data_IF_882948412147
#
_entry.id   IF_882948412147
#
_cell.length_a   1.000
_cell.length_b   1.000
_cell.length_c   1.000
_cell.angle_alpha   90.00
_cell.angle_beta   90.00
_cell.angle_gamma   90.00
#
_symmetry.space_group_name_H-M   'P 1'
#
loop_
_entity.id
_entity.type
_entity.pdbx_description
1 polymer ?
#
# COMPACT_ATOMS: atom_id res chain seq x y z
N UNK A 1 34.48 5.88 52.06
CA UNK A 1 34.72 5.10 51.66
C UNK A 1 35.69 5.51 50.85
N UNK A 2 36.68 4.44 50.07
CA UNK A 2 37.94 4.47 49.73
C UNK A 2 38.04 4.78 48.27
N UNK A 3 39.00 6.11 48.01
CA UNK A 3 38.73 6.84 46.52
C UNK A 3 38.40 5.67 45.17
N UNK A 4 39.23 4.12 45.29
CA UNK A 4 39.09 3.33 44.04
C UNK A 4 37.15 2.77 43.88
N UNK A 5 36.66 2.91 45.25
CA UNK A 5 35.75 2.14 45.39
C UNK A 5 34.76 3.44 44.78
N UNK A 6 34.52 4.67 45.15
CA UNK A 6 33.86 5.26 44.42
C UNK A 6 34.30 6.11 43.01
N UNK A 7 35.16 5.64 42.59
CA UNK A 7 35.45 5.81 41.13
C UNK A 7 34.92 4.29 40.40
N UNK A 8 35.03 3.18 41.14
CA UNK A 8 34.61 2.02 40.18
C UNK A 8 33.13 1.77 40.03
N UNK A 9 32.45 2.35 41.09
CA UNK A 9 30.88 2.81 41.30
C UNK A 9 30.53 3.87 40.26
N UNK A 10 31.12 4.93 39.80
CA UNK A 10 31.06 5.50 39.24
C UNK A 10 31.38 5.36 37.88
N UNK A 11 32.51 4.76 37.54
CA UNK A 11 32.80 3.98 35.70
C UNK A 11 31.65 3.47 35.98
N UNK A 12 30.95 2.00 36.87
CA UNK A 12 30.08 1.19 36.41
C UNK A 12 28.80 1.88 36.26
N UNK A 13 28.70 2.89 37.06
CA UNK A 13 27.46 3.82 36.97
C UNK A 13 26.87 4.31 34.94
N UNK A 14 27.97 4.72 34.64
CA UNK A 14 28.36 5.61 33.49
C UNK A 14 28.53 4.44 32.01
N UNK A 15 28.82 3.43 32.61
CA UNK A 15 28.50 1.93 31.31
C UNK A 15 27.63 1.47 31.45
N UNK A 16 26.57 1.83 32.34
CA UNK A 16 25.05 1.47 32.31
C UNK A 16 23.97 2.42 32.05
N UNK A 17 24.60 3.69 31.77
CA UNK A 17 23.95 4.60 30.84
C UNK A 17 23.89 5.21 29.83
N UNK A 18 24.88 4.07 29.37
CA UNK A 18 25.29 3.78 27.54
C UNK A 18 24.74 2.89 26.74
N UNK A 19 23.51 2.04 28.04
CA UNK A 19 22.83 1.65 26.87
C UNK A 19 21.77 1.87 26.20
N UNK A 20 22.06 2.90 25.28
CA UNK A 20 21.18 3.27 23.87
C UNK A 20 20.46 1.46 23.52
N UNK A 21 19.31 1.47 24.27
CA UNK A 21 18.54 0.33 22.95
C UNK A 21 18.54 0.98 21.66
N UNK A 22 19.05 0.02 20.62
CA UNK A 22 19.14 0.27 19.10
C UNK A 22 17.93 -0.09 18.75
N UNK A 23 17.05 0.79 19.10
CA UNK A 23 15.80 0.89 18.25
C UNK A 23 15.80 0.78 17.42
N UNK A 24 15.91 -0.76 16.71
CA UNK A 24 16.07 -0.69 15.21
C UNK A 24 15.22 0.01 14.56
N UNK A 25 16.09 0.84 13.54
CA UNK A 25 15.39 1.51 12.29
C UNK A 25 15.23 0.17 11.13
N UNK A 26 14.37 0.89 10.58
CA UNK A 26 14.27 -0.39 9.26
C UNK A 26 15.16 -0.15 8.59
N UNK A 27 15.59 -1.93 8.25
CA UNK A 27 16.70 -1.48 6.97
C UNK A 27 16.51 -2.81 5.92
N UNK A 28 17.42 -2.65 4.89
CA UNK A 28 17.10 -3.78 4.14
C UNK A 28 18.16 -4.95 4.56
N UNK A 29 17.36 -6.17 4.65
CA UNK A 29 18.04 -7.17 5.24
C UNK A 29 18.09 -7.36 6.76
N UNK A 30 17.00 -7.18 7.37
CA UNK A 30 16.59 -6.59 8.97
C UNK A 30 16.37 -8.20 9.61
N UNK A 31 16.32 -9.17 8.80
CA UNK A 31 16.20 -10.50 9.25
C UNK A 31 17.61 -11.16 8.82
N UNK A 32 18.40 -10.87 8.08
CA UNK A 32 19.84 -11.83 8.16
C UNK A 32 20.34 -11.99 9.40
N UNK A 33 20.51 -13.39 9.47
CA UNK A 33 20.95 -14.00 10.70
C UNK A 33 19.64 -13.97 11.93
N UNK A 34 18.49 -14.39 11.78
CA UNK A 34 17.58 -13.87 12.71
C UNK A 34 16.72 -15.11 12.63
N UNK A 35 16.51 -15.66 11.33
CA UNK A 35 15.72 -17.24 11.07
C UNK A 35 16.52 -18.18 10.54
N UNK A 36 17.66 -18.08 11.44
CA UNK A 36 19.19 -19.62 11.65
C UNK A 36 19.46 -19.34 9.85
N UNK A 37 18.88 -20.30 9.10
CA UNK A 37 19.93 -20.54 7.76
C UNK A 37 18.67 -20.13 6.92
N UNK A 38 17.16 -19.66 7.32
CA UNK A 38 16.13 -19.36 6.10
C UNK A 38 16.08 -18.02 5.63
N UNK A 39 15.97 -18.24 4.72
CA UNK A 39 15.97 -16.55 3.82
C UNK A 39 13.90 -16.75 3.86
N UNK A 40 14.06 -15.04 4.81
CA UNK A 40 12.56 -14.86 5.25
C UNK A 40 11.97 -14.37 3.94
N UNK A 41 12.83 -13.33 2.83
CA UNK A 41 12.28 -12.80 1.88
C UNK A 41 12.29 -13.70 0.84
N UNK A 42 12.92 -15.31 0.43
CA UNK A 42 12.54 -15.98 -0.29
C UNK A 42 11.51 -16.85 0.11
N UNK A 43 10.99 -17.08 1.18
CA UNK A 43 9.70 -17.62 1.80
C UNK A 43 8.40 -16.89 1.59
N UNK A 44 8.35 -15.51 1.39
CA UNK A 44 7.59 -14.69 1.36
C UNK A 44 7.17 -14.71 0.04
N UNK A 45 8.22 -14.37 -1.32
CA UNK A 45 8.71 -14.26 -2.60
C UNK A 45 7.89 -15.43 -2.88
N UNK A 46 8.11 -16.70 -2.35
CA UNK A 46 7.51 -17.92 -2.94
C UNK A 46 5.66 -18.26 -3.19
N UNK A 47 5.52 -17.67 -1.48
CA UNK A 47 4.26 -17.57 -1.71
C UNK A 47 3.56 -17.25 -2.34
N UNK A 48 3.65 -15.68 -2.75
CA UNK A 48 3.52 -14.69 -3.97
C UNK A 48 3.51 -15.38 -5.24
N UNK A 49 4.63 -16.16 -5.43
CA UNK A 49 5.00 -16.30 -6.57
C UNK A 49 3.61 -17.73 -7.27
N UNK A 50 3.45 -18.13 -6.26
CA UNK A 50 2.27 -19.04 -6.22
C UNK A 50 0.72 -18.57 -6.38
N UNK A 51 1.01 -17.55 -5.77
CA UNK A 51 -0.69 -16.85 -5.60
C UNK A 51 -0.66 -16.36 -6.94
N UNK A 52 0.58 -14.97 -7.50
CA UNK A 52 0.77 -14.81 -9.02
C UNK A 52 0.02 -15.50 -9.81
N UNK A 53 0.49 -16.72 -9.70
CA UNK A 53 0.76 -17.61 -10.86
C UNK A 53 -0.95 -18.22 -11.20
N UNK A 54 -1.99 -18.18 -10.21
CA UNK A 54 -3.14 -18.37 -9.81
C UNK A 54 -4.43 -17.68 -9.89
N UNK A 55 -3.31 -16.54 -9.54
CA UNK A 55 -4.19 -14.65 -9.94
C UNK A 55 -3.26 -13.80 -9.90
N UNK A 56 -3.39 -13.09 -10.86
CA UNK A 56 -2.20 -12.01 -11.76
C UNK A 56 -3.01 -10.50 -10.91
N UNK A 57 -4.92 -10.46 -10.27
CA UNK A 57 -4.64 -9.42 -9.53
C UNK A 57 -4.08 -9.22 -8.39
N UNK A 58 -3.53 -10.22 -8.33
CA UNK A 58 -2.76 -9.55 -6.53
C UNK A 58 -2.19 -8.68 -6.55
N UNK A 59 -2.08 -8.14 -7.67
CA UNK A 59 -0.57 -7.24 -7.56
C UNK A 59 -1.44 -6.20 -7.15
N UNK A 60 -2.62 -5.66 -7.53
CA UNK A 60 -3.51 -4.89 -7.45
C UNK A 60 -4.04 -4.86 -5.67
N UNK A 61 -4.42 -6.23 -5.09
CA UNK A 61 -4.91 -6.38 -3.76
C UNK A 61 -3.88 -6.28 -2.89
N UNK A 62 -2.78 -6.60 -3.15
CA UNK A 62 -1.50 -6.63 -1.87
C UNK A 62 -1.11 -4.50 -2.22
N UNK A 63 -1.01 -3.79 -3.16
CA UNK A 63 -0.55 -2.31 -3.39
C UNK A 63 -1.94 -1.73 -2.57
N UNK A 64 -2.93 -1.54 -3.12
CA UNK A 64 -4.09 -1.69 -2.13
C UNK A 64 -4.34 -1.90 -0.51
N UNK A 65 -3.88 -3.09 -0.36
CA UNK A 65 -3.27 -3.35 1.20
C UNK A 65 -2.40 -2.60 2.26
N UNK A 66 -1.19 -2.50 1.06
CA UNK A 66 -0.55 -1.44 2.05
C UNK A 66 -0.54 -0.32 2.06
N UNK A 67 -0.98 0.17 0.96
CA UNK A 67 -1.63 1.79 1.34
C UNK A 67 -2.77 2.14 2.57
N UNK A 68 -4.08 0.97 2.30
CA UNK A 68 -5.09 1.49 3.43
C UNK A 68 -4.17 0.71 5.00
N UNK A 69 -3.07 -0.05 5.14
CA UNK A 69 -2.45 -0.35 6.25
C UNK A 69 -2.25 1.27 6.67
N UNK A 70 -0.80 0.91 6.17
CA UNK A 70 0.14 2.27 6.10
C UNK A 70 -0.34 3.93 6.60
N UNK A 71 -1.73 3.80 6.03
CA UNK A 71 -2.58 5.35 5.92
C UNK A 71 -3.57 5.51 7.35
N UNK A 72 -4.11 4.39 7.97
CA UNK A 72 -4.80 4.15 8.96
C UNK A 72 -4.19 4.94 9.83
N UNK A 73 -3.01 4.15 11.51
CA UNK A 73 -2.35 3.73 11.74
C UNK A 73 -0.75 3.89 11.53
N UNK A 74 -0.68 3.40 10.44
CA UNK A 74 0.86 3.57 10.40
C UNK A 74 1.05 1.91 9.52
N UNK A 75 2.19 2.03 8.85
CA UNK A 75 2.38 0.15 8.17
C UNK A 75 2.76 -0.47 9.61
N UNK A 76 1.63 -0.83 10.04
CA UNK A 76 1.67 -1.58 11.51
C UNK A 76 0.86 -2.57 11.41
N UNK A 77 0.42 -3.28 10.45
CA UNK A 77 -0.39 -4.54 9.75
C UNK A 77 -1.85 -4.61 11.08
N UNK A 78 -2.58 -3.03 11.66
CA UNK A 78 -3.59 -3.00 12.20
C UNK A 78 -4.57 -3.45 11.58
N UNK A 79 -4.45 -3.21 9.48
CA UNK A 79 -5.59 -3.88 9.10
C UNK A 79 -5.88 -5.34 8.90
N UNK A 80 -4.88 -5.99 9.09
CA UNK A 80 -4.85 -7.31 9.10
C UNK A 80 -5.86 -7.89 10.42
N UNK A 81 -6.14 -7.28 11.81
CA UNK A 81 -7.04 -7.69 12.65
C UNK A 81 -8.10 -7.99 12.44
N UNK A 82 -8.59 -9.16 12.90
CA UNK A 82 -9.70 -9.14 12.68
C UNK A 82 -10.66 -8.86 13.97
N UNK A 83 -12.05 -7.77 14.01
CA UNK A 83 -12.71 -8.04 15.25
C UNK A 83 -13.86 -7.04 14.85
N UNK A 84 -15.06 -6.74 15.27
CA UNK A 84 -16.73 -6.80 14.91
C UNK A 84 -16.26 -5.08 14.78
N UNK A 85 -15.49 -4.14 15.32
CA UNK A 85 -15.40 -2.91 15.18
C UNK A 85 -13.67 -2.76 14.22
N UNK A 86 -13.37 -4.25 13.74
CA UNK A 86 -11.65 -3.90 12.96
C UNK A 86 -12.20 -2.62 11.61
N UNK A 87 -10.82 -2.15 11.12
CA UNK A 87 -10.79 -1.34 10.38
C UNK A 87 -11.30 -2.24 8.87
N UNK A 88 -11.43 -3.69 9.20
CA UNK A 88 -12.04 -4.51 8.17
C UNK A 88 -13.26 -4.18 7.95
N UNK A 89 -14.33 -3.38 8.54
CA UNK A 89 -15.47 -3.05 8.67
C UNK A 89 -15.38 -1.86 8.01
N UNK A 90 -14.40 -0.83 8.22
CA UNK A 90 -14.84 -0.01 7.68
C UNK A 90 -14.99 0.44 6.02
N UNK A 91 -16.05 1.07 5.66
CA UNK A 91 -16.73 1.26 4.15
C UNK A 91 -15.15 1.15 2.99
N UNK A 92 -14.33 1.89 3.06
CA UNK A 92 -13.30 1.97 2.55
C UNK A 92 -12.26 0.55 1.82
N UNK A 93 -12.67 0.01 3.17
CA UNK A 93 -11.52 -1.43 3.55
C UNK A 93 -12.83 -2.69 3.46
N UNK A 94 -14.02 -2.43 3.11
CA UNK A 94 -14.85 -3.69 2.63
C UNK A 94 -14.56 -4.11 1.36
N UNK A 95 -13.50 -3.75 0.01
CA UNK A 95 -13.24 -4.54 -0.82
C UNK A 95 -11.77 -4.94 -1.02
N UNK A 96 -11.16 -4.63 0.42
CA UNK A 96 -9.63 -5.06 0.60
C UNK A 96 -9.79 -6.92 -0.04
N UNK A 97 -8.73 -7.28 -0.26
CA UNK A 97 -8.34 -9.20 -0.16
C UNK A 97 -6.77 -9.05 -0.08
N UNK A 98 -6.56 -10.52 -0.35
CA UNK A 98 -5.23 -10.88 -0.36
C UNK A 98 -4.55 -10.96 1.28
N UNK A 99 -5.85 -11.11 2.19
CA UNK A 99 -5.62 -11.50 3.56
C UNK A 99 -4.92 -12.82 3.66
N UNK A 100 -5.68 -13.75 3.44
CA UNK A 100 -5.02 -14.93 2.87
C UNK A 100 -3.63 -15.45 2.09
N UNK A 101 -2.56 -14.57 1.99
CA UNK A 101 -1.29 -14.57 1.21
C UNK A 101 -0.83 -14.43 2.15
N UNK A 102 -0.99 -13.31 2.97
CA UNK A 102 0.02 -12.72 4.26
C UNK A 102 -0.52 -13.88 5.38
N UNK A 103 -1.29 -14.20 5.31
CA UNK A 103 -2.06 -15.72 6.41
C UNK A 103 -0.78 -16.78 6.29
N UNK A 104 -0.79 -17.07 4.47
CA UNK A 104 -0.29 -18.20 4.50
C UNK A 104 1.39 -17.79 4.09
N UNK A 105 1.64 -16.53 3.69
CA UNK A 105 3.27 -16.47 4.18
C UNK A 105 3.92 -16.56 5.98
N UNK A 106 2.80 -16.15 6.45
CA UNK A 106 2.83 -15.91 8.03
C UNK A 106 3.09 -17.38 8.35
N UNK A 107 2.57 -17.98 7.84
CA UNK A 107 2.63 -19.67 8.44
C UNK A 107 3.49 -20.51 8.13
N UNK A 108 4.10 -20.04 6.69
CA UNK A 108 5.60 -20.82 6.29
C UNK A 108 6.50 -19.94 7.02
N UNK A 109 6.53 -18.76 7.49
CA UNK A 109 7.46 -18.17 8.51
C UNK A 109 7.43 -18.55 9.46
N UNK A 110 5.88 -18.56 10.42
CA UNK A 110 6.09 -19.26 11.83
C UNK A 110 6.89 -20.96 11.89
N UNK A 111 6.16 -21.38 10.86
CA UNK A 111 7.69 -22.97 10.68
C UNK A 111 8.68 -22.60 10.58
N UNK A 112 9.41 -21.97 9.91
CA UNK A 112 10.61 -21.73 9.40
C UNK A 112 11.67 -20.92 10.34
N UNK A 113 11.00 -19.94 11.03
CA UNK A 113 11.23 -19.26 12.58
C UNK A 113 9.94 -18.84 12.94
N UNK A 114 10.05 -19.23 13.77
CA UNK A 114 8.37 -19.02 15.03
C UNK A 114 8.83 -17.48 16.02
N UNK A 115 7.87 -16.55 15.51
CA UNK A 115 7.57 -15.29 16.61
C UNK A 115 9.14 -14.49 15.96
N UNK A 116 9.13 -14.74 14.89
CA UNK A 116 10.71 -13.63 14.20
C UNK A 116 9.98 -12.60 13.47
N UNK A 117 9.18 -13.13 12.19
CA UNK A 117 9.03 -11.91 11.25
C UNK A 117 7.39 -11.07 11.78
N UNK A 118 7.13 -9.94 11.79
CA UNK A 118 5.99 -9.02 12.17
C UNK A 118 5.36 -9.23 10.62
N UNK A 119 3.51 -9.40 10.67
CA UNK A 119 2.78 -8.99 9.81
C UNK A 119 3.19 -8.11 8.96
N UNK A 120 3.58 -6.67 9.61
CA UNK A 120 3.79 -5.71 8.95
C UNK A 120 4.82 -5.56 7.92
N UNK A 121 5.95 -6.40 8.17
CA UNK A 121 6.90 -6.75 7.02
C UNK A 121 6.60 -7.61 6.08
N UNK A 122 5.70 -8.25 6.21
CA UNK A 122 4.96 -9.61 5.24
C UNK A 122 4.21 -9.04 3.97
N UNK A 123 3.27 -7.65 4.77
CA UNK A 123 2.91 -7.02 3.84
C UNK A 123 3.59 -6.02 2.78
N UNK A 124 4.40 -5.57 3.23
CA UNK A 124 5.28 -5.08 2.72
C UNK A 124 6.47 -5.30 1.64
N UNK A 125 6.85 -6.72 1.88
CA UNK A 125 7.96 -7.77 0.81
C UNK A 125 6.89 -8.47 0.30
N UNK A 126 5.48 -8.96 0.57
CA UNK A 126 4.45 -9.48 -0.63
C UNK A 126 4.39 -8.72 -1.19
N UNK A 127 3.77 -7.51 -1.21
CA UNK A 127 3.52 -6.17 -1.91
C UNK A 127 4.59 -5.84 -3.02
N UNK A 128 6.18 -5.66 -2.78
CA UNK A 128 7.23 -5.81 -3.54
C UNK A 128 7.43 -6.90 -4.20
N UNK A 129 6.77 -8.16 -3.86
CA UNK A 129 7.11 -9.74 -4.79
C UNK A 129 6.22 -9.51 -5.86
N UNK A 130 4.94 -8.79 -5.70
CA UNK A 130 4.11 -9.09 -6.55
C UNK A 130 4.07 -7.85 -7.41
N UNK A 131 4.61 -6.70 -7.18
CA UNK A 131 4.66 -5.60 -8.28
C UNK A 131 6.35 -6.14 -9.23
N UNK A 132 7.05 -6.98 -8.51
CA UNK A 132 8.03 -6.96 -9.48
C UNK A 132 7.74 -8.37 -10.45
N UNK A 133 6.30 -8.60 -9.84
CA UNK A 133 5.84 -9.92 -11.15
C UNK A 133 4.99 -9.50 -12.00
N UNK A 134 4.55 -8.84 -11.29
CA UNK A 134 3.04 -7.84 -12.64
C UNK A 134 4.42 -7.18 -13.21
N UNK A 135 5.20 -6.24 -12.88
CA UNK A 135 6.15 -5.21 -14.04
C UNK A 135 7.48 -5.60 -14.49
N UNK A 136 7.67 -6.59 -14.03
CA UNK A 136 9.17 -7.48 -14.01
C UNK A 136 10.13 -6.51 -13.48
N UNK A 137 11.58 -7.44 -13.75
CA UNK A 137 12.85 -6.73 -13.26
C UNK A 137 12.90 -5.04 -12.56
N UNK A 138 12.56 -4.31 -13.34
CA UNK A 138 12.59 -2.89 -13.40
C UNK A 138 12.13 -2.70 -12.16
N UNK A 139 10.71 -3.14 -12.25
CA UNK A 139 9.72 -2.87 -11.28
C UNK A 139 10.00 -3.12 -9.80
N UNK A 140 11.01 -4.02 -9.77
CA UNK A 140 11.49 -4.43 -8.34
C UNK A 140 12.60 -3.08 -7.56
N UNK A 141 12.08 -3.12 -6.18
CA UNK A 141 12.72 -2.36 -5.42
C UNK A 141 13.22 -2.83 -4.41
N UNK A 142 13.91 -2.64 -3.53
CA UNK A 142 14.79 -2.77 -2.11
C UNK A 142 13.61 -2.68 -1.11
N UNK A 143 13.18 -3.54 0.05
CA UNK A 143 11.90 -3.25 0.77
C UNK A 143 13.12 -2.83 2.26
N UNK A 144 13.24 -2.23 3.15
CA UNK A 144 13.55 -2.60 4.24
C UNK A 144 12.53 -2.86 5.28
N UNK A 145 13.05 -3.60 5.96
CA UNK A 145 12.25 -4.38 6.94
C UNK A 145 13.07 -4.13 8.40
N UNK A 146 12.15 -4.79 9.48
CA UNK A 146 12.17 -4.33 10.71
C UNK A 146 10.97 -3.79 12.05
N UNK A 147 9.82 -3.90 10.85
CA UNK A 147 8.27 -3.52 11.48
C UNK A 147 7.99 -4.18 12.56
N UNK A 148 7.18 -3.65 13.29
CA UNK A 148 6.47 -4.14 14.61
C UNK A 148 4.76 -4.17 14.20
N UNK A 149 4.28 -5.49 14.56
CA UNK A 149 2.48 -5.07 14.39
C UNK A 149 1.79 -3.79 15.59
N UNK A 150 0.99 -3.71 15.42
CA UNK A 150 0.33 -3.26 16.10
C UNK A 150 -0.38 -3.77 17.20
N UNK A 151 -1.61 -3.19 17.69
CA UNK A 151 -2.48 -4.29 18.88
C UNK A 151 -3.83 -3.86 18.59
N UNK A 152 -4.13 -3.35 18.18
CA UNK A 152 -5.44 -2.34 18.12
C UNK A 152 -6.02 -2.31 16.16
N UNK A 153 -7.25 -2.51 16.32
CA UNK A 153 -7.77 -2.33 14.73
C UNK A 153 -9.06 -1.44 15.11
N UNK A 154 -9.25 -0.86 14.42
CA UNK A 154 -10.86 0.33 14.22
C UNK A 154 -11.10 0.98 13.20
N UNK A 155 -12.54 0.91 13.23
CA UNK A 155 -13.37 0.93 12.15
C UNK A 155 -12.94 2.83 12.06
N UNK A 156 -13.53 3.26 13.51
CA UNK A 156 -13.44 4.64 13.19
C UNK A 156 -12.06 5.68 13.53
N UNK A 157 -11.22 4.82 12.96
CA UNK A 157 -9.84 5.70 12.73
C UNK A 157 -9.41 5.30 10.87
N UNK A 158 -10.49 4.76 10.37
CA UNK A 158 -10.32 4.70 8.85
C UNK A 158 -10.79 6.12 8.66
N UNK A 159 -10.18 6.78 7.99
CA UNK A 159 -9.90 8.03 6.74
C UNK A 159 -9.61 8.43 5.51
N UNK A 160 -10.00 7.24 4.73
CA UNK A 160 -9.25 7.56 3.98
C UNK A 160 -10.13 8.26 2.98
N UNK A 161 -9.30 8.98 1.53
CA UNK A 161 -9.50 9.90 0.25
C UNK A 161 -10.81 8.90 -0.40
N UNK A 162 -11.32 9.86 -0.81
CA UNK A 162 -12.82 9.04 -1.48
C UNK A 162 -12.69 9.65 -3.21
N UNK A 163 -12.84 8.69 -4.29
CA UNK A 163 -12.16 9.09 -5.56
C UNK A 163 -12.49 10.05 -6.02
N UNK A 164 -13.52 11.40 -5.55
CA UNK A 164 -13.80 12.87 -6.06
C UNK A 164 -13.00 13.45 -4.92
N UNK A 165 -12.10 13.58 -4.27
CA UNK A 165 -11.41 14.69 -3.98
C UNK A 165 -10.61 15.33 -4.56
N UNK A 166 -10.75 16.37 -4.10
CA UNK A 166 -9.90 17.88 -4.76
C UNK A 166 -8.25 17.35 -4.97
N UNK A 167 -7.63 17.85 -5.85
CA UNK A 167 -6.63 17.52 -6.40
C UNK A 167 -5.64 17.78 -4.77
N UNK A 168 -5.71 19.19 -4.42
CA UNK A 168 -4.97 20.06 -3.34
C UNK A 168 -5.20 19.10 -1.93
N UNK A 169 -6.06 18.58 -2.03
CA UNK A 169 -6.61 17.88 -0.77
C UNK A 169 -6.62 16.58 -0.81
N UNK A 170 -5.54 15.76 -1.77
CA UNK A 170 -5.08 14.57 -1.70
C UNK A 170 -3.67 14.89 -1.91
N UNK A 171 -2.75 16.23 -2.05
CA UNK A 171 -1.70 16.43 -1.80
C UNK A 171 -1.77 16.89 -0.38
N UNK A 172 -2.55 17.76 0.43
CA UNK A 172 -2.04 17.63 1.86
C UNK A 172 -2.61 16.61 2.81
N UNK A 173 -3.51 15.36 1.81
CA UNK A 173 -3.58 14.45 2.83
C UNK A 173 -2.22 13.49 2.79
N UNK A 174 -1.55 13.66 1.47
CA UNK A 174 -0.35 12.86 1.86
C UNK A 174 0.70 13.45 2.37
N UNK A 175 0.89 14.79 2.34
CA UNK A 175 1.67 15.64 3.35
C UNK A 175 2.18 15.33 4.42
N UNK A 176 0.61 15.61 5.35
CA UNK A 176 0.47 15.16 6.37
C UNK A 176 1.01 13.68 6.85
N UNK A 177 0.83 12.60 5.95
CA UNK A 177 1.87 11.42 5.90
C UNK A 177 3.35 11.14 5.65
N UNK A 178 3.81 12.61 5.76
CA UNK A 178 5.43 12.98 5.26
C UNK A 178 5.39 12.48 3.95
N UNK A 179 4.44 12.25 2.73
CA UNK A 179 5.01 12.16 1.13
C UNK A 179 4.64 13.43 0.81
N UNK A 180 5.92 13.85 -0.56
CA UNK A 180 5.66 14.82 -1.37
C UNK A 180 4.45 14.70 -2.18
N UNK A 181 4.03 15.76 -2.80
CA UNK A 181 2.78 16.03 -4.17
C UNK A 181 3.69 15.01 -5.12
N UNK A 182 4.80 14.96 -5.41
CA UNK A 182 5.46 13.87 -6.27
C UNK A 182 5.47 12.74 -5.56
N UNK A 183 5.14 12.32 -4.49
CA UNK A 183 5.32 10.60 -3.93
C UNK A 183 3.84 10.60 -4.26
N UNK A 184 2.82 11.30 -4.33
CA UNK A 184 1.75 11.41 -4.42
C UNK A 184 1.01 11.04 -5.89
N UNK A 185 1.21 11.91 -6.54
CA UNK A 185 0.94 11.44 -7.75
C UNK A 185 1.64 10.10 -8.10
N UNK A 186 2.96 9.83 -8.12
CA UNK A 186 3.97 8.61 -8.49
C UNK A 186 2.94 7.34 -7.91
N UNK A 187 2.79 7.56 -6.45
CA UNK A 187 1.49 6.20 -6.21
C UNK A 187 0.24 6.26 -6.37
N UNK A 188 -0.36 6.84 -7.01
CA UNK A 188 -1.97 6.73 -7.62
C UNK A 188 -1.13 6.08 -8.76
N UNK A 189 -0.25 6.00 -9.73
CA UNK A 189 0.11 5.16 -10.71
C UNK A 189 -0.05 3.64 -10.13
N UNK A 190 -0.58 3.15 -8.82
CA UNK A 190 -0.73 1.60 -8.69
C UNK A 190 -2.15 1.67 -9.42
N UNK A 191 -2.54 2.64 -9.77
CA UNK A 191 -4.53 2.64 -10.55
C UNK A 191 -3.77 1.60 -12.19
N UNK A 192 -2.95 1.83 -12.04
CA UNK A 192 -2.08 0.99 -13.55
C UNK A 192 -2.86 -0.48 -13.53
N UNK A 193 -2.57 -1.11 -12.33
CA UNK A 193 -3.87 -2.31 -11.94
C UNK A 193 -4.73 -2.36 -11.39
N UNK A 194 -5.69 -3.53 -11.56
CA UNK A 194 -6.98 -3.52 -10.55
C UNK A 194 -7.79 -3.06 -11.29
N UNK A 195 -9.39 -3.03 -10.39
CA UNK A 195 -10.30 -2.56 -10.80
C UNK A 195 -11.61 -1.57 -9.70
N UNK A 196 -12.10 -1.07 -10.59
CA UNK A 196 -12.85 -0.14 -9.91
C UNK A 196 -14.28 -0.48 -9.52
N UNK A 197 -14.97 -0.87 -8.44
CA UNK A 197 -16.39 -0.55 -8.63
C UNK A 197 -17.20 0.27 -8.91
N UNK A 198 -18.17 0.01 -10.00
CA UNK A 198 -18.94 1.27 -10.43
C UNK A 198 -19.52 2.11 -9.48
N UNK A 199 -19.90 1.84 -8.39
CA UNK A 199 -20.71 2.77 -7.00
C UNK A 199 -19.06 3.63 -7.05
N UNK A 200 -18.07 4.13 -7.30
CA UNK A 200 -16.93 5.14 -7.45
C UNK A 200 -17.58 5.81 -7.71
N UNK A 201 -17.32 6.01 -9.70
CA UNK A 201 -17.54 6.45 -10.00
C UNK A 201 -19.00 6.83 -11.20
N UNK A 202 -20.16 5.80 -11.08
CA UNK A 202 -21.16 6.38 -11.39
C UNK A 202 -21.74 7.56 -11.96
N UNK A 203 -21.59 8.24 -10.82
CA UNK A 203 -21.88 9.91 -10.80
C UNK A 203 -21.43 10.76 -11.90
N UNK A 204 -20.05 10.15 -12.64
CA UNK A 204 -19.23 10.77 -13.73
C UNK A 204 -19.86 10.60 -14.66
N UNK A 205 -20.31 9.01 -15.12
CA UNK A 205 -21.08 8.21 -16.53
C UNK A 205 -22.24 9.15 -16.57
N UNK A 206 -23.41 9.45 -15.56
CA UNK A 206 -24.81 9.95 -15.76
C UNK A 206 -25.70 11.30 -14.94
N UNK A 207 -24.45 11.38 -14.24
CA UNK A 207 -24.65 12.88 -13.34
C UNK A 207 -24.00 14.01 -12.90
N UNK A 208 -22.75 14.06 -13.47
CA UNK A 208 -21.81 14.81 -12.49
C UNK A 208 -22.20 16.00 -12.68
N UNK A 209 -22.06 16.59 -10.84
CA UNK A 209 -21.87 17.48 -10.69
C UNK A 209 -23.38 18.29 -10.65
N UNK A 210 -24.72 17.17 -10.67
CA UNK A 210 -26.03 17.22 -10.61
C UNK A 210 -26.21 17.37 -12.16
N UNK A 211 -25.70 17.61 -13.01
CA UNK A 211 -26.17 18.21 -14.48
C UNK A 211 -27.10 17.44 -15.02
N UNK A 212 -27.05 16.04 -14.83
CA UNK A 212 -27.77 15.46 -15.43
C UNK A 212 -27.48 14.78 -16.47
N UNK A 213 -25.83 14.92 -16.55
CA UNK A 213 -25.17 14.77 -17.80
C UNK A 213 -23.41 13.65 -17.35
N UNK A 214 -22.62 13.40 -18.11
CA UNK A 214 -21.53 12.58 -17.98
C UNK A 214 -20.84 13.79 -17.54
N UNK A 215 -19.56 13.17 -16.99
CA UNK A 215 -17.95 14.15 -16.87
C UNK A 215 -17.64 14.67 -18.31
N UNK A 216 -17.67 15.36 -18.51
CA UNK A 216 -17.07 16.63 -20.22
C UNK A 216 -15.83 16.25 -20.09
N UNK A 217 -14.96 15.81 -18.62
CA UNK A 217 -13.94 15.87 -19.02
C UNK A 217 -12.99 14.10 -19.12
N UNK A 218 -13.92 13.48 -19.80
CA UNK A 218 -13.86 11.72 -19.58
C UNK A 218 -13.84 11.65 -21.30
N UNK A 219 -13.70 11.08 -21.89
CA UNK A 219 -13.64 10.40 -23.32
C UNK A 219 -15.00 9.92 -23.44
N UNK A 220 -15.44 10.63 -24.35
CA UNK A 220 -17.02 10.43 -24.66
C UNK A 220 -17.51 8.86 -25.10
N UNK A 221 -16.31 8.32 -26.25
CA UNK A 221 -16.07 7.17 -26.49
C UNK A 221 -16.21 5.99 -25.44
N UNK A 222 -14.90 6.36 -24.78
CA UNK A 222 -14.97 5.17 -23.43
C UNK A 222 -16.07 5.55 -22.34
N UNK A 223 -17.05 6.97 -21.98
CA UNK A 223 -18.22 7.16 -21.15
C UNK A 223 -19.33 6.12 -22.01
N UNK A 224 -19.29 5.94 -23.40
CA UNK A 224 -20.54 5.22 -23.82
C UNK A 224 -20.50 3.74 -23.73
N UNK A 225 -19.28 3.24 -23.63
CA UNK A 225 -18.46 1.96 -23.33
C UNK A 225 -18.52 1.80 -21.53
N UNK A 226 -18.54 2.72 -20.40
CA UNK A 226 -18.61 2.15 -19.22
C UNK A 226 -19.95 2.47 -18.84
N UNK A 227 -21.23 3.16 -19.50
CA UNK A 227 -22.77 3.30 -19.37
C UNK A 227 -23.01 1.89 -19.41
N UNK A 228 -22.17 0.99 -20.87
CA UNK A 228 -22.75 -0.45 -20.89
C UNK A 228 -22.29 -1.26 -19.73
N UNK A 229 -21.37 -0.99 -18.90
CA UNK A 229 -21.16 -2.03 -17.87
C UNK A 229 -21.22 -1.37 -16.63
N UNK A 230 -21.72 -0.16 -16.42
CA UNK A 230 -22.16 0.17 -15.28
C UNK A 230 -23.40 1.29 -15.64
N UNK A 231 -24.39 1.02 -15.76
CA UNK A 231 -25.70 1.27 -15.80
C UNK A 231 -26.46 2.33 -14.91
N UNK A 232 -27.40 3.16 -15.33
CA UNK A 232 -27.97 4.23 -14.56
C UNK A 232 -28.57 3.31 -13.16
N UNK A 233 -29.52 2.65 -13.61
CA UNK A 233 -30.48 1.49 -12.73
C UNK A 233 -29.95 0.80 -12.05
N UNK A 234 -28.73 0.44 -12.23
CA UNK A 234 -28.17 -0.84 -11.70
C UNK A 234 -28.19 -0.87 -9.64
N UNK A 235 -29.10 -1.56 -9.37
CA UNK A 235 -29.03 -2.39 -7.66
C UNK A 235 -27.82 -3.10 -7.68
N UNK A 236 -26.55 -3.20 -8.59
CA UNK A 236 -25.76 -3.87 -8.87
C UNK A 236 -24.67 -2.85 -8.29
N UNK A 237 -23.75 -2.51 -7.29
CA UNK A 237 -23.09 -1.90 -7.06
C UNK A 237 -21.88 -3.13 -7.00
N UNK A 238 -22.01 -4.35 -7.29
CA UNK A 238 -20.79 -5.66 -7.70
C UNK A 238 -20.33 -5.40 -9.10
N UNK A 239 -20.98 -4.33 -10.02
CA UNK A 239 -20.24 -4.71 -11.54
C UNK A 239 -18.88 -3.80 -11.17
N UNK A 240 -17.35 -4.30 -11.84
CA UNK A 240 -16.39 -3.72 -11.81
C UNK A 240 -15.68 -3.64 -13.66
N UNK A 241 -14.68 -2.43 -13.31
CA UNK A 241 -13.74 -2.03 -14.52
C UNK A 241 -12.97 -1.99 -14.40
N UNK A 242 -11.90 -2.33 -15.26
CA UNK A 242 -10.32 -1.96 -14.82
C UNK A 242 -10.60 -0.25 -14.52
N UNK A 243 -9.05 -0.57 -13.50
CA UNK A 243 -8.60 0.86 -13.58
C UNK A 243 -7.47 1.77 -14.57
N UNK A 244 -6.94 0.54 -15.25
CA UNK A 244 -6.45 1.23 -16.31
C UNK A 244 -7.18 0.92 -17.61
N UNK A 245 -7.62 1.51 -18.57
CA UNK A 245 -8.71 1.19 -19.62
C UNK A 245 -7.80 0.75 -21.16
N UNK A 246 -6.40 0.50 -20.76
CA UNK A 246 -5.74 -0.09 -22.17
C UNK A 246 -5.67 -1.83 -21.34
N UNK A 247 -6.58 -2.58 -22.25
CA UNK A 247 -6.48 -4.32 -21.64
C UNK A 247 -5.62 -4.90 -21.64
N UNK A 248 -4.08 -4.25 -22.64
CA UNK A 248 -2.94 -5.22 -22.55
C UNK A 248 -1.69 -4.97 -21.50
N UNK A 249 -2.76 -3.93 -20.64
CA UNK A 249 -1.81 -3.32 -19.88
C UNK A 249 -2.07 -3.35 -17.59
N UNK A 250 -4.22 -3.75 -18.67
CA UNK A 250 -4.62 -3.51 -16.86
C UNK A 250 -4.07 -4.45 -15.87
N UNK A 251 -3.15 -5.41 -16.28
CA UNK A 251 -2.30 -6.61 -14.84
C UNK A 251 -1.34 -6.18 -14.67
N UNK A 252 -0.61 -5.25 -15.83
CA UNK A 252 1.07 -4.96 -15.45
C UNK A 252 1.14 -3.91 -14.95
N UNK A 253 2.07 -3.40 -13.78
CA UNK A 253 2.64 -2.49 -12.89
C UNK A 253 3.60 -1.87 -14.24
N UNK A 254 2.95 -0.64 -14.96
CA UNK A 254 3.26 -0.25 -15.59
C UNK A 254 3.14 1.52 -16.06
N UNK A 255 3.49 2.05 -16.61
CA UNK A 255 3.18 3.49 -16.76
C UNK A 255 2.00 4.21 -17.79
N UNK A 256 0.88 2.86 -18.34
CA UNK A 256 0.27 3.02 -19.21
C UNK A 256 -1.45 3.81 -18.53
N UNK A 257 -1.42 3.86 -17.26
CA UNK A 257 -2.25 4.45 -16.31
C UNK A 257 -2.33 6.12 -16.71
N UNK A 258 -0.87 6.58 -16.56
CA UNK A 258 -0.32 8.05 -17.08
C UNK A 258 -0.58 8.41 -18.64
N UNK A 259 -0.46 7.67 -19.62
CA UNK A 259 -0.94 7.58 -20.34
C UNK A 259 -2.55 7.72 -20.87
N UNK A 260 -3.10 6.64 -20.19
CA UNK A 260 -4.81 6.77 -19.63
C UNK A 260 -5.51 7.99 -19.66
N UNK A 261 -4.96 8.45 -18.68
CA UNK A 261 -5.29 9.60 -17.89
C UNK A 261 -4.81 11.36 -18.71
N UNK A 262 -4.36 10.56 -19.23
CA UNK A 262 -3.88 12.08 -20.56
C UNK A 262 -4.98 12.36 -21.77
N UNK A 263 -5.59 11.05 -22.29
CA UNK A 263 -6.42 10.79 -23.05
C UNK A 263 -7.62 10.98 -22.87
N UNK A 264 -8.11 11.25 -21.26
CA UNK A 264 -9.11 11.88 -20.57
C UNK A 264 -9.68 10.47 -20.02
N UNK A 265 -9.39 9.44 -20.21
CA UNK A 265 -9.20 8.51 -19.62
C UNK A 265 -9.44 7.41 -18.47
N UNK A 266 -8.88 8.75 -17.47
CA UNK A 266 -8.90 8.14 -16.10
C UNK A 266 -10.80 7.97 -15.43
N UNK A 267 -10.94 6.95 -14.39
CA UNK A 267 -12.01 6.76 -14.43
C UNK A 267 -12.33 6.97 -12.99
N UNK A 268 -11.91 7.05 -12.24
CA UNK A 268 -11.89 8.03 -10.75
C UNK A 268 -11.79 9.05 -10.78
N UNK A 269 -12.68 10.31 -10.35
CA UNK A 269 -12.28 11.53 -10.45
C UNK A 269 -10.97 12.20 -10.15
N UNK A 270 -10.64 11.73 -9.38
CA UNK A 270 -8.93 11.89 -8.92
C UNK A 270 -8.02 11.95 -9.52
N UNK A 271 -8.04 10.31 -10.44
CA UNK A 271 -7.65 10.30 -11.43
C UNK A 271 -7.59 11.13 -12.98
N UNK A 272 -8.65 11.54 -13.21
CA UNK A 272 -8.51 12.53 -14.05
C UNK A 272 -7.83 13.88 -14.03
N UNK A 273 -8.03 14.32 -13.12
CA UNK A 273 -8.09 15.50 -12.29
C UNK A 273 -6.50 15.58 -12.65
N UNK A 274 -5.63 14.36 -11.97
CA UNK A 274 -4.09 14.46 -12.34
C UNK A 274 -3.62 14.74 -13.58
N UNK A 275 -4.32 14.66 -14.53
CA UNK A 275 -4.03 15.10 -15.85
C UNK A 275 -4.50 16.58 -16.10
N UNK A 276 -5.01 16.85 -15.40
CA UNK A 276 -5.83 18.16 -15.76
C UNK A 276 -5.17 19.60 -14.80
N UNK A 277 -5.22 19.25 -13.70
CA UNK A 277 -4.48 20.20 -12.60
C UNK A 277 -2.55 20.73 -13.10
N UNK A 278 -3.17 21.58 -12.83
CA UNK A 278 -1.59 22.94 -13.44
C UNK A 278 -0.32 22.30 -12.26
N UNK A 279 -0.80 21.81 -11.30
CA UNK A 279 0.43 21.63 -10.21
C UNK A 279 0.78 20.26 -10.66
N UNK A 280 0.54 19.18 -11.01
CA UNK A 280 0.40 17.71 -11.28
C UNK A 280 0.45 17.51 -12.99
N UNK A 281 0.44 18.46 -13.77
CA UNK A 281 0.44 18.19 -15.03
C UNK A 281 1.87 17.46 -15.59
N UNK A 282 2.87 18.03 -15.39
CA UNK A 282 4.09 18.16 -15.43
C UNK A 282 4.52 16.99 -15.33
N UNK A 283 4.35 16.53 -14.18
CA UNK A 283 4.36 14.91 -13.76
C UNK A 283 3.81 13.92 -13.99
N UNK A 284 2.68 13.87 -14.56
CA UNK A 284 1.76 12.95 -14.79
C UNK A 284 2.56 12.89 -16.15
N UNK A 285 3.25 14.10 -17.19
CA UNK A 285 3.38 13.99 -18.38
C UNK A 285 4.93 13.21 -18.46
N UNK A 286 5.58 12.92 -17.50
CA UNK A 286 7.16 12.80 -17.27
C UNK A 286 6.69 10.97 -17.26
N UNK A 287 5.64 11.00 -16.22
CA UNK A 287 5.55 9.29 -15.89
C UNK A 287 4.97 8.45 -17.48
N UNK A 288 3.95 9.47 -18.20
CA UNK A 288 3.29 8.54 -19.22
C UNK A 288 4.70 8.62 -20.27
N UNK A 289 5.53 9.79 -20.19
CA UNK A 289 6.63 9.45 -21.22
C UNK A 289 7.59 8.27 -21.16
N UNK A 290 7.88 8.37 -19.48
CA UNK A 290 9.19 7.45 -19.78
C UNK A 290 8.55 6.21 -18.39
N UNK A 291 8.24 5.42 -18.62
CA UNK A 291 8.23 3.91 -18.02
C UNK A 291 8.89 3.27 -16.81
N UNK A 292 10.43 3.72 -17.58
CA UNK A 292 11.52 3.62 -16.17
C UNK A 292 11.71 4.22 -15.63
N UNK A 293 11.57 5.75 -15.63
CA UNK A 293 11.24 6.95 -14.50
C UNK A 293 10.49 6.52 -13.63
N UNK A 294 9.31 5.90 -14.10
CA UNK A 294 8.49 5.98 -13.60
C UNK A 294 8.46 4.88 -12.50
N UNK A 295 8.46 3.36 -13.07
CA UNK A 295 8.86 2.58 -11.93
C UNK A 295 10.01 2.58 -10.55
N UNK A 296 10.98 3.23 -11.14
CA UNK A 296 11.88 3.92 -10.21
C UNK A 296 11.43 4.43 -9.33
N UNK A 297 10.77 5.73 -9.94
CA UNK A 297 9.95 6.55 -8.37
C UNK A 297 9.05 5.89 -7.47
N UNK A 298 8.22 5.44 -8.37
CA UNK A 298 7.00 3.99 -7.30
C UNK A 298 7.86 3.16 -6.52
N UNK A 299 8.50 2.75 -6.63
CA UNK A 299 9.44 1.80 -5.96
C UNK A 299 10.11 2.26 -4.59
N UNK A 300 10.61 3.81 -5.20
CA UNK A 300 11.30 4.64 -4.22
C UNK A 300 9.98 5.82 -3.58
N UNK A 301 8.76 5.50 -3.60
CA UNK A 301 7.82 6.31 -2.89
C UNK A 301 6.75 5.07 -2.01
N UNK A 302 6.59 3.79 -2.61
CA UNK A 302 6.53 2.74 -2.28
C UNK A 302 7.50 2.15 -0.89
N UNK A 303 8.53 2.72 -1.00
CA UNK A 303 9.53 2.46 0.14
C UNK A 303 9.25 3.76 1.38
N UNK A 304 9.11 4.56 1.01
CA UNK A 304 9.06 6.12 1.95
C UNK A 304 7.04 5.71 2.44
N UNK A 305 6.95 5.54 1.51
CA UNK A 305 4.93 4.89 2.22
C UNK A 305 4.99 4.00 3.61
N UNK A 306 6.15 2.65 2.72
CA UNK A 306 6.27 1.72 4.10
C UNK A 306 6.81 2.02 5.29
N UNK A 307 7.58 3.31 5.14
CA UNK A 307 8.05 4.16 6.12
C UNK A 307 6.87 4.98 7.43
N UNK A 308 5.98 4.85 6.63
CA UNK A 308 5.02 5.39 7.91
C UNK A 308 4.64 5.34 9.05
N UNK A 309 4.48 5.81 10.32
CA UNK A 309 3.86 5.49 11.76
C UNK A 309 4.47 4.14 11.77
N UNK A 310 5.87 3.50 11.99
CA UNK A 310 6.14 2.33 11.89
C UNK A 310 6.74 2.10 13.18
N UNK A 311 6.21 0.91 13.92
CA UNK A 311 6.84 0.39 15.31
C UNK A 311 8.01 -0.16 15.33
N UNK A 312 8.80 -0.18 16.04
CA UNK A 312 10.10 -0.29 15.82
C UNK A 312 10.50 -0.72 17.46
N UNK A 313 11.49 -1.81 17.53
CA UNK A 313 11.91 -2.23 18.61
C UNK A 313 11.52 -2.99 19.97
N UNK A 314 10.50 -2.25 20.99
CA UNK A 314 9.57 -2.47 21.65
C UNK A 314 8.44 -2.50 22.06
N UNK A 315 8.19 -1.47 20.78
CA UNK A 315 7.06 -1.20 20.41
C UNK A 315 5.48 -2.01 19.41
N UNK A 316 4.43 -2.73 20.34
CA UNK A 316 3.86 -3.23 19.37
C UNK A 316 4.70 -4.64 19.59
N UNK A 317 4.17 -5.92 18.56
CA UNK A 317 4.18 -7.33 19.36
C UNK A 317 4.99 -7.62 17.67
N UNK A 318 5.65 -8.94 17.75
CA UNK A 318 5.44 -9.83 16.97
C UNK A 318 4.58 -10.90 16.99
N UNK A 319 3.62 -10.85 15.94
CA UNK A 319 1.85 -11.35 16.24
C UNK A 319 2.19 -13.06 15.93
N UNK A 320 1.90 -13.67 16.11
CA UNK A 320 2.11 -15.40 16.10
C UNK A 320 1.15 -15.64 14.77
N UNK A 321 -0.22 -14.63 14.87
CA UNK A 321 -1.43 -15.00 13.38
C UNK A 321 -1.17 -13.64 13.13
N UNK A 322 -1.50 -13.09 11.62
CA UNK A 322 -2.01 -11.99 11.63
C UNK A 322 -3.37 -11.24 11.99
N UNK A 323 -4.32 -12.38 12.03
CA UNK A 323 -5.81 -11.81 12.07
C UNK A 323 -5.82 -11.63 13.97
N UNK A 324 -5.14 -12.07 14.82
CA UNK A 324 -4.59 -11.79 16.14
C UNK A 324 -3.95 -10.94 17.10
N UNK A 325 -3.82 -9.85 17.81
CA UNK A 325 -2.72 -9.83 19.06
C UNK A 325 -2.46 -11.11 19.72
N UNK A 326 -1.46 -11.03 20.25
CA UNK A 326 -0.74 -12.60 20.74
C UNK A 326 -1.77 -12.00 22.20
N UNK A 327 -1.47 -13.02 22.88
CA UNK A 327 -2.55 -12.61 24.16
C UNK A 327 -1.02 -12.35 24.99
N UNK A 328 -1.27 -11.80 26.00
CA UNK A 328 -0.53 -11.32 27.60
C UNK A 328 -0.15 -11.96 28.11
#
# INVERSE_FOLDING_TARGET
MNNNVLVVVTVGLVLLLNMEACYGQLKIGFYKGKCDYEDVESIVNKVVNESFASDRSIAAALLRMQFHDCFVTGCDASLLLDGDTSEKKAVANLNVRGFEIIDKAKTALEQACPGIVSCADIIAMATRDAVALSGGSVARYEVETGRRDGLTSEQANVDLPRPQIPVSNAIEFFVNKGLSDTDMIVLLGAHTVGVAHCNFFRNRLWNFGGTGSADPTMDPVLVETLKSQCPESANNDGDVVNLDQNPSSSNVVDNSFYQQIRLNRGILEIDQKLALDPSTTAVVATMANDGVTFLNLFGKSMVKMGGIGVLTGTDGQIRLKCSSANAI
#
